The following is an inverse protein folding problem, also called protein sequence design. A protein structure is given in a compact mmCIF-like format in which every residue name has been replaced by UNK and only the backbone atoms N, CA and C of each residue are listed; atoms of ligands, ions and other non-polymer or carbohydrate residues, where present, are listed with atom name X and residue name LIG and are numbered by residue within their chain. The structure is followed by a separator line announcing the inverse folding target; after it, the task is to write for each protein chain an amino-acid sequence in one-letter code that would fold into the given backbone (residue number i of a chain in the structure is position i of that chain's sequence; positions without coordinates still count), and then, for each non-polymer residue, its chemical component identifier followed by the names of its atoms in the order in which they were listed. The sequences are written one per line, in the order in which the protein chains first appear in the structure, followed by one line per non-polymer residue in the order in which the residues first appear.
data_IF_532895477795
#
_entry.id   IF_532895477795
#
_cell.length_a   1.000
_cell.length_b   1.000
_cell.length_c   1.000
_cell.angle_alpha   90.00
_cell.angle_beta   90.00
_cell.angle_gamma   90.00
#
_symmetry.space_group_name_H-M   'P 1'
#
loop_
_entity.id
_entity.type
_entity.pdbx_description
1 polymer ?
#
# COMPACT_ATOMS: atom_id res chain seq x y z
N UNK A 1 -57.52 73.52 -118.32
CA UNK A 1 -56.39 73.22 -116.88
C UNK A 1 -55.98 75.00 -116.18
N UNK A 2 -56.95 74.75 -115.38
CA UNK A 2 -56.87 76.10 -115.11
C UNK A 2 -55.96 77.12 -114.43
N UNK A 3 -54.86 78.10 -114.61
CA UNK A 3 -54.25 78.24 -113.78
C UNK A 3 -54.24 78.89 -112.41
N UNK A 4 -55.60 79.02 -111.84
CA UNK A 4 -55.60 79.45 -110.52
C UNK A 4 -55.27 78.38 -109.32
N UNK A 5 -55.59 76.86 -109.44
CA UNK A 5 -55.35 76.01 -108.78
C UNK A 5 -53.79 75.97 -108.58
N UNK A 6 -53.47 75.89 -109.18
CA UNK A 6 -51.83 76.13 -108.86
C UNK A 6 -51.11 77.19 -108.03
N UNK A 7 -51.85 78.09 -108.16
CA UNK A 7 -51.51 79.21 -106.97
C UNK A 7 -51.75 79.42 -106.16
N UNK A 8 -53.12 78.45 -105.65
CA UNK A 8 -53.85 78.17 -104.45
C UNK A 8 -52.93 77.34 -103.76
N UNK A 9 -52.76 76.43 -104.37
CA UNK A 9 -51.80 75.44 -103.83
C UNK A 9 -50.45 75.89 -103.40
N UNK A 10 -49.27 76.81 -104.27
CA UNK A 10 -48.72 77.59 -104.05
C UNK A 10 -48.96 78.24 -102.69
N UNK A 11 -49.90 78.87 -102.58
CA UNK A 11 -49.94 79.93 -100.97
C UNK A 11 -50.59 79.17 -100.01
N UNK A 12 -50.68 77.71 -99.93
CA UNK A 12 -51.19 77.23 -99.04
C UNK A 12 -49.81 76.49 -98.58
N UNK A 13 -49.51 75.87 -99.22
CA UNK A 13 -47.73 75.46 -98.98
C UNK A 13 -46.99 76.82 -97.93
N UNK A 14 -47.06 77.81 -98.79
CA UNK A 14 -46.24 79.35 -98.16
C UNK A 14 -46.64 79.13 -96.54
N UNK A 15 -48.28 79.15 -96.65
CA UNK A 15 -48.92 79.43 -95.21
C UNK A 15 -48.68 78.58 -94.25
N UNK A 16 -48.28 77.29 -94.50
CA UNK A 16 -48.11 76.17 -93.80
C UNK A 16 -46.30 76.25 -93.20
N UNK A 17 -45.41 76.55 -93.93
CA UNK A 17 -44.29 76.26 -93.75
C UNK A 17 -44.22 78.18 -92.84
N UNK A 18 -44.59 78.97 -93.47
CA UNK A 18 -44.50 80.56 -92.57
C UNK A 18 -45.05 80.12 -91.25
N UNK A 19 -46.45 79.18 -90.95
CA UNK A 19 -47.06 78.96 -90.20
C UNK A 19 -45.83 78.60 -88.66
N UNK A 20 -45.29 77.38 -89.06
CA UNK A 20 -44.64 76.06 -88.31
C UNK A 20 -42.71 77.31 -88.40
N UNK A 21 -42.81 78.62 -88.58
CA UNK A 21 -41.48 79.21 -88.31
C UNK A 21 -40.30 78.61 -89.67
N UNK A 22 -40.47 78.35 -90.25
CA UNK A 22 -39.62 77.97 -91.28
C UNK A 22 -39.47 78.33 -92.57
N UNK A 23 -38.15 78.51 -92.96
CA UNK A 23 -37.43 79.72 -94.19
C UNK A 23 -38.10 79.73 -95.40
N UNK A 24 -39.23 79.87 -95.39
CA UNK A 24 -40.19 79.77 -97.54
C UNK A 24 -39.20 80.39 -98.19
N UNK A 25 -38.80 79.30 -99.01
CA UNK A 25 -37.78 79.48 -100.78
C UNK A 25 -38.95 79.28 -101.60
N UNK A 26 -38.54 79.53 -102.78
CA UNK A 26 -38.73 78.85 -103.92
C UNK A 26 -38.12 77.23 -104.15
N UNK A 27 -36.79 77.13 -103.75
CA UNK A 27 -36.71 75.90 -103.89
C UNK A 27 -37.35 75.06 -102.75
N UNK A 28 -38.01 75.64 -101.48
CA UNK A 28 -38.53 74.51 -100.19
C UNK A 28 -39.65 74.69 -101.17
N UNK A 29 -40.47 75.47 -102.14
CA UNK A 29 -41.68 75.03 -102.40
C UNK A 29 -41.55 74.27 -103.23
N UNK A 30 -40.80 73.88 -104.23
CA UNK A 30 -40.29 72.87 -105.29
C UNK A 30 -40.16 71.78 -104.88
N UNK A 31 -39.57 71.40 -103.64
CA UNK A 31 -39.83 70.01 -102.94
C UNK A 31 -40.97 69.53 -102.47
N UNK A 32 -41.96 70.37 -102.18
CA UNK A 32 -43.60 70.08 -102.20
C UNK A 32 -44.10 70.38 -103.18
N UNK A 33 -44.04 69.75 -104.72
CA UNK A 33 -44.16 70.43 -105.95
C UNK A 33 -43.66 69.67 -106.58
N UNK A 34 -43.79 68.41 -106.84
CA UNK A 34 -43.30 67.64 -107.77
C UNK A 34 -43.88 67.72 -109.47
N UNK A 35 -45.14 67.61 -109.58
CA UNK A 35 -45.36 68.08 -110.57
C UNK A 35 -45.46 69.36 -111.38
N UNK A 36 -44.47 70.13 -110.63
CA UNK A 36 -44.59 71.13 -111.77
C UNK A 36 -42.41 71.82 -111.91
N UNK A 37 -42.61 71.67 -113.14
CA UNK A 37 -41.03 71.84 -113.23
C UNK A 37 -40.64 73.09 -113.35
N UNK A 38 -41.75 74.23 -113.86
CA UNK A 38 -41.62 75.46 -113.95
C UNK A 38 -41.62 76.28 -113.03
N UNK A 39 -39.50 76.64 -112.51
CA UNK A 39 -39.38 77.24 -111.54
C UNK A 39 -39.82 78.92 -111.95
N UNK A 40 -40.05 79.44 -112.89
CA UNK A 40 -40.22 80.78 -113.41
C UNK A 40 -41.81 81.19 -112.66
N UNK A 41 -42.79 79.33 -112.86
CA UNK A 41 -44.66 79.69 -112.60
C UNK A 41 -44.02 80.14 -111.19
N UNK A 42 -43.09 79.36 -110.32
CA UNK A 42 -43.18 79.03 -108.88
C UNK A 42 -42.92 80.25 -108.08
N UNK A 43 -41.76 80.90 -108.63
CA UNK A 43 -41.11 82.49 -108.47
C UNK A 43 -42.48 83.41 -108.67
N UNK A 44 -43.02 83.23 -109.63
CA UNK A 44 -44.31 84.25 -109.77
C UNK A 44 -44.80 84.41 -109.16
N UNK A 45 -45.29 83.32 -108.54
CA UNK A 45 -46.55 82.84 -107.53
C UNK A 45 -46.45 83.54 -105.80
N UNK A 46 -45.17 82.63 -105.96
CA UNK A 46 -44.02 83.34 -104.21
C UNK A 46 -43.92 84.68 -104.08
N UNK A 47 -43.57 85.08 -105.46
CA UNK A 47 -43.17 86.49 -105.36
C UNK A 47 -44.86 87.90 -104.82
N UNK A 48 -45.78 86.90 -105.63
CA UNK A 48 -47.23 87.44 -105.45
C UNK A 48 -47.62 87.13 -104.05
N UNK A 49 -47.54 85.97 -103.60
CA UNK A 49 -48.02 85.82 -102.19
C UNK A 49 -46.90 86.52 -101.38
N UNK A 50 -45.95 86.56 -101.45
CA UNK A 50 -45.21 87.61 -100.92
C UNK A 50 -45.47 89.13 -100.69
N UNK A 51 -46.15 89.90 -101.65
CA UNK A 51 -46.29 90.89 -101.71
C UNK A 51 -47.63 91.14 -101.17
N UNK A 52 -48.67 89.67 -101.17
CA UNK A 52 -49.57 89.79 -100.85
C UNK A 52 -49.89 89.89 -98.66
N UNK A 53 -48.66 89.05 -98.38
CA UNK A 53 -48.27 88.59 -97.16
C UNK A 53 -47.35 89.95 -96.66
N UNK A 54 -46.82 90.72 -97.26
CA UNK A 54 -46.17 92.08 -96.79
C UNK A 54 -47.54 93.39 -97.12
N UNK A 55 -48.03 93.27 -97.92
CA UNK A 55 -49.70 94.01 -98.06
C UNK A 55 -50.44 93.64 -96.65
N UNK A 56 -51.01 92.28 -96.64
CA UNK A 56 -51.38 91.92 -95.17
C UNK A 56 -50.75 92.38 -94.28
N UNK A 57 -49.87 92.37 -93.59
CA UNK A 57 -48.57 92.67 -92.69
C UNK A 57 -49.02 94.11 -92.41
N UNK A 58 -48.53 95.03 -93.18
CA UNK A 58 -48.84 96.60 -93.60
C UNK A 58 -50.35 96.63 -93.24
N UNK A 59 -51.41 96.11 -93.80
CA UNK A 59 -52.46 96.39 -93.76
C UNK A 59 -52.91 96.12 -91.62
N UNK A 60 -52.34 95.16 -91.65
CA UNK A 60 -52.72 94.78 -90.41
C UNK A 60 -52.07 95.97 -89.14
N UNK A 61 -50.95 96.65 -89.77
CA UNK A 61 -49.82 97.62 -88.71
C UNK A 61 -51.25 98.54 -89.22
N UNK A 62 -51.29 99.31 -90.13
CA UNK A 62 -52.25 100.12 -89.98
C UNK A 62 -53.88 100.44 -89.68
N UNK A 63 -54.63 98.63 -89.66
CA UNK A 63 -55.83 98.67 -88.81
C UNK A 63 -55.68 98.52 -87.16
N UNK A 64 -54.18 98.18 -86.77
CA UNK A 64 -54.11 98.12 -85.20
C UNK A 64 -53.67 99.65 -84.77
N UNK A 65 -53.68 100.32 -85.54
CA UNK A 65 -53.94 102.04 -85.62
C UNK A 65 -52.19 102.41 -84.61
N UNK A 66 -51.28 101.67 -84.14
CA UNK A 66 -51.01 102.05 -83.97
C UNK A 66 -49.03 102.98 -84.20
N UNK A 67 -48.26 103.47 -83.94
CA UNK A 67 -47.57 104.13 -84.71
C UNK A 67 -46.42 103.13 -85.34
N UNK A 68 -46.09 102.85 -86.38
CA UNK A 68 -44.91 101.69 -87.09
C UNK A 68 -43.89 101.53 -86.14
N UNK A 69 -43.38 102.71 -85.20
CA UNK A 69 -42.37 102.55 -84.02
C UNK A 69 -42.88 102.01 -82.80
N UNK A 70 -44.19 102.29 -82.38
CA UNK A 70 -44.70 101.13 -81.56
C UNK A 70 -44.90 99.86 -81.90
N UNK A 71 -45.41 99.33 -82.94
CA UNK A 71 -45.31 98.19 -83.18
C UNK A 71 -43.66 97.52 -83.60
N UNK A 72 -42.77 98.19 -84.32
CA UNK A 72 -41.63 97.99 -84.17
C UNK A 72 -40.73 97.66 -82.40
N UNK A 73 -41.30 98.84 -81.84
CA UNK A 73 -40.82 98.88 -80.06
C UNK A 73 -41.03 97.27 -79.90
N UNK A 74 -43.29 97.61 -80.03
CA UNK A 74 -43.22 95.91 -79.68
C UNK A 74 -42.55 94.48 -79.90
N UNK A 75 -41.96 94.51 -80.60
CA UNK A 75 -41.85 93.44 -81.68
C UNK A 75 -40.30 93.25 -81.26
N UNK A 76 -39.34 94.09 -80.92
CA UNK A 76 -38.43 93.99 -80.45
C UNK A 76 -38.16 93.58 -79.02
N UNK A 77 -39.23 94.12 -78.23
CA UNK A 77 -39.66 93.70 -76.94
C UNK A 77 -40.07 92.06 -77.07
N UNK A 78 -40.80 91.99 -77.25
CA UNK A 78 -40.94 90.58 -77.48
C UNK A 78 -39.72 89.77 -77.87
N UNK A 79 -39.24 90.03 -79.29
CA UNK A 79 -37.92 88.88 -79.48
C UNK A 79 -37.12 89.31 -78.09
N UNK A 80 -36.84 90.69 -77.30
CA UNK A 80 -35.64 90.16 -76.41
C UNK A 80 -36.28 89.54 -75.04
N UNK A 81 -38.10 89.25 -74.83
CA UNK A 81 -38.26 88.43 -74.13
C UNK A 81 -38.15 87.15 -74.38
N UNK A 82 -38.20 86.82 -75.89
CA UNK A 82 -38.06 85.38 -76.06
C UNK A 82 -36.43 84.73 -76.27
N UNK A 83 -35.71 86.07 -76.32
CA UNK A 83 -33.73 85.25 -76.17
C UNK A 83 -33.67 85.64 -74.50
N UNK A 84 -34.03 86.56 -73.77
CA UNK A 84 -34.22 86.13 -72.34
C UNK A 84 -34.44 84.67 -71.59
N UNK A 85 -35.81 84.79 -72.05
CA UNK A 85 -36.52 83.07 -71.49
C UNK A 85 -35.85 82.31 -72.01
N UNK A 86 -35.43 81.88 -73.57
CA UNK A 86 -34.36 80.97 -74.24
C UNK A 86 -33.00 80.52 -72.97
N UNK A 87 -32.48 81.99 -73.04
CA UNK A 87 -31.18 82.06 -72.02
C UNK A 87 -31.57 81.24 -70.68
N UNK A 88 -32.16 81.99 -70.20
CA UNK A 88 -32.85 81.67 -68.71
C UNK A 88 -33.74 80.04 -68.77
N UNK A 89 -34.22 79.49 -69.52
CA UNK A 89 -34.63 77.84 -69.83
C UNK A 89 -33.16 76.88 -70.07
N UNK A 90 -32.17 77.70 -71.29
CA UNK A 90 -30.57 77.07 -71.45
C UNK A 90 -29.70 77.14 -69.77
N UNK A 91 -29.99 77.98 -69.28
CA UNK A 91 -29.23 78.18 -67.73
C UNK A 91 -29.68 76.99 -67.07
N UNK A 92 -30.79 77.01 -66.63
CA UNK A 92 -31.61 76.24 -66.23
C UNK A 92 -31.16 74.24 -67.07
N UNK A 93 -31.64 74.65 -67.87
CA UNK A 93 -31.16 73.09 -68.09
C UNK A 93 -29.43 72.70 -67.97
N UNK A 94 -28.42 73.73 -68.58
CA UNK A 94 -27.25 73.55 -68.01
C UNK A 94 -26.68 73.13 -66.49
N UNK A 95 -27.47 74.43 -65.66
CA UNK A 95 -27.12 73.52 -64.17
C UNK A 95 -28.09 72.15 -63.66
N UNK A 96 -29.26 72.09 -64.35
CA UNK A 96 -30.26 70.49 -64.10
C UNK A 96 -28.81 69.25 -64.59
N UNK A 97 -28.12 70.08 -65.86
CA UNK A 97 -27.27 69.05 -66.46
C UNK A 97 -25.88 68.63 -64.97
N UNK A 98 -25.52 69.73 -64.80
CA UNK A 98 -24.17 69.73 -63.98
C UNK A 98 -25.04 68.84 -62.75
N UNK A 99 -25.95 69.15 -62.13
CA UNK A 99 -26.24 68.93 -60.57
C UNK A 99 -26.43 66.88 -61.23
N UNK A 100 -27.23 66.77 -62.13
CA UNK A 100 -27.06 65.40 -62.44
C UNK A 100 -25.96 64.90 -62.41
N UNK A 101 -25.05 65.17 -63.30
CA UNK A 101 -23.80 64.80 -63.54
C UNK A 101 -23.05 65.15 -61.85
N UNK A 102 -23.08 65.79 -61.19
CA UNK A 102 -22.54 65.66 -59.80
C UNK A 102 -23.30 64.57 -59.00
N UNK A 103 -24.51 64.29 -59.30
CA UNK A 103 -24.86 63.39 -58.10
C UNK A 103 -25.00 62.01 -59.41
N UNK A 104 -24.48 61.51 -60.56
CA UNK A 104 -23.98 60.51 -60.87
C UNK A 104 -22.71 60.20 -60.27
N UNK A 105 -21.37 61.20 -60.23
CA UNK A 105 -20.57 60.87 -59.51
C UNK A 105 -20.22 60.76 -57.76
N UNK A 106 -20.85 61.41 -57.42
CA UNK A 106 -21.58 60.86 -56.00
C UNK A 106 -22.08 59.58 -56.18
N UNK A 107 -23.15 58.96 -56.64
CA UNK A 107 -23.07 57.41 -56.64
C UNK A 107 -22.35 56.44 -56.93
N UNK A 108 -21.40 57.00 -58.49
CA UNK A 108 -20.18 56.37 -58.07
C UNK A 108 -19.47 56.07 -57.32
N UNK A 109 -19.15 57.10 -56.68
CA UNK A 109 -18.21 56.79 -55.36
C UNK A 109 -18.99 56.21 -54.02
N UNK A 110 -20.15 56.26 -53.98
CA UNK A 110 -20.82 55.86 -52.83
C UNK A 110 -21.00 53.93 -53.60
N UNK A 111 -20.63 53.77 -54.37
CA UNK A 111 -21.40 52.17 -54.91
C UNK A 111 -19.79 51.84 -54.30
N UNK A 112 -18.76 52.28 -54.85
CA UNK A 112 -17.56 52.19 -54.86
C UNK A 112 -16.99 51.66 -53.56
N UNK A 113 -17.65 52.48 -52.61
CA UNK A 113 -17.37 52.41 -50.80
C UNK A 113 -18.17 51.25 -50.42
N UNK A 114 -19.24 51.26 -51.25
CA UNK A 114 -20.59 50.06 -50.39
C UNK A 114 -19.62 48.83 -51.30
N UNK A 115 -19.27 48.43 -52.36
CA UNK A 115 -18.28 47.77 -52.78
C UNK A 115 -17.44 46.96 -52.18
N UNK A 116 -16.38 48.32 -51.39
CA UNK A 116 -15.14 47.62 -50.45
C UNK A 116 -15.86 46.58 -49.47
N UNK A 117 -16.71 48.04 -48.70
CA UNK A 117 -17.34 47.71 -47.44
C UNK A 117 -18.04 46.08 -47.18
N UNK A 118 -18.27 45.65 -48.36
CA UNK A 118 -19.39 44.54 -48.69
C UNK A 118 -18.31 43.47 -48.47
N UNK A 119 -16.85 43.80 -49.31
CA UNK A 119 -15.41 42.93 -49.48
C UNK A 119 -15.14 42.51 -47.49
N UNK A 120 -14.91 43.63 -47.22
CA UNK A 120 -14.42 43.58 -45.59
C UNK A 120 -15.29 42.38 -44.90
N UNK A 121 -16.75 42.80 -45.01
CA UNK A 121 -17.75 41.98 -43.98
C UNK A 121 -17.87 40.73 -45.07
N UNK A 122 -17.46 40.40 -46.19
CA UNK A 122 -17.57 38.72 -46.62
C UNK A 122 -16.25 38.00 -46.04
N UNK A 123 -14.69 39.04 -46.20
CA UNK A 123 -13.86 38.45 -45.50
C UNK A 123 -13.76 37.90 -43.89
N UNK A 124 -14.57 39.53 -43.24
CA UNK A 124 -14.66 39.04 -41.51
C UNK A 124 -15.91 37.79 -41.46
N UNK A 125 -17.03 37.83 -41.90
CA UNK A 125 -17.77 36.21 -41.96
C UNK A 125 -16.48 35.25 -42.20
N UNK A 126 -15.81 35.24 -43.08
CA UNK A 126 -14.87 33.79 -43.18
C UNK A 126 -14.32 34.24 -42.34
N UNK A 127 -13.52 34.75 -41.82
CA UNK A 127 -12.65 34.60 -40.44
C UNK A 127 -13.41 34.08 -38.88
N UNK A 128 -14.51 34.74 -39.14
CA UNK A 128 -15.23 34.32 -38.08
C UNK A 128 -15.79 32.81 -37.84
N UNK A 129 -15.98 32.09 -39.64
CA UNK A 129 -16.24 30.91 -39.64
C UNK A 129 -15.05 29.77 -39.19
N UNK A 130 -13.99 30.60 -39.55
CA UNK A 130 -12.51 29.66 -39.01
C UNK A 130 -12.72 29.68 -37.73
N UNK A 131 -12.42 30.80 -36.88
CA UNK A 131 -12.03 30.88 -35.64
C UNK A 131 -13.41 30.31 -34.89
N UNK A 132 -14.39 30.25 -35.28
CA UNK A 132 -15.99 29.39 -34.81
C UNK A 132 -15.80 27.74 -34.99
N UNK A 133 -14.80 27.37 -36.08
CA UNK A 133 -14.04 26.01 -35.88
C UNK A 133 -13.43 25.36 -35.36
N UNK A 134 -12.26 26.64 -35.54
CA UNK A 134 -10.76 25.79 -34.61
C UNK A 134 -11.13 26.50 -32.93
N UNK A 135 -11.87 27.22 -32.47
CA UNK A 135 -12.26 26.86 -31.22
C UNK A 135 -13.27 25.50 -30.83
N UNK A 136 -14.00 25.75 -31.01
CA UNK A 136 -14.91 24.38 -31.45
C UNK A 136 -13.94 22.95 -31.25
N UNK A 137 -12.97 22.60 -32.49
CA UNK A 137 -11.85 21.88 -32.43
C UNK A 137 -11.03 21.86 -31.00
N UNK A 138 -10.52 23.09 -30.77
CA UNK A 138 -9.80 23.22 -29.56
C UNK A 138 -10.66 22.53 -28.56
N UNK A 139 -11.86 22.80 -27.61
CA UNK A 139 -12.78 22.21 -27.09
C UNK A 139 -13.09 21.14 -26.94
N UNK A 140 -13.03 20.57 -27.93
CA UNK A 140 -13.57 19.00 -28.15
C UNK A 140 -12.17 18.19 -27.63
N UNK A 141 -10.80 19.34 -28.36
CA UNK A 141 -9.85 18.72 -28.12
C UNK A 141 -9.04 18.21 -26.13
N UNK A 142 -9.59 19.46 -25.91
CA UNK A 142 -9.57 19.71 -24.23
C UNK A 142 -9.73 18.46 -23.60
N UNK A 143 -11.69 18.35 -23.82
CA UNK A 143 -12.35 17.73 -23.50
C UNK A 143 -12.01 16.23 -23.28
N UNK A 144 -11.22 15.80 -24.71
CA UNK A 144 -10.90 14.43 -24.93
C UNK A 144 -10.00 14.35 -24.08
N UNK A 145 -9.09 15.01 -23.72
CA UNK A 145 -7.56 15.15 -23.27
C UNK A 145 -7.75 14.94 -21.57
N UNK A 146 -9.03 15.72 -21.25
CA UNK A 146 -9.66 15.95 -19.72
C UNK A 146 -10.09 14.67 -19.15
N UNK A 147 -11.31 14.11 -20.31
CA UNK A 147 -11.37 12.48 -19.98
C UNK A 147 -10.52 11.60 -19.72
N UNK A 148 -9.26 11.29 -20.92
CA UNK A 148 -8.22 10.65 -20.70
C UNK A 148 -7.53 10.43 -19.21
N UNK A 149 -7.36 11.99 -18.91
CA UNK A 149 -6.81 12.25 -17.73
C UNK A 149 -7.47 11.47 -16.72
N UNK A 150 -8.44 12.04 -16.75
CA UNK A 150 -9.69 11.69 -15.47
C UNK A 150 -9.54 9.93 -15.35
N UNK A 151 -9.98 8.95 -16.35
CA UNK A 151 -9.76 7.81 -16.58
C UNK A 151 -8.30 7.28 -16.21
N UNK A 152 -7.24 7.97 -16.46
CA UNK A 152 -5.79 7.20 -15.87
C UNK A 152 -5.83 8.03 -14.10
N UNK A 153 -5.62 8.66 -14.10
CA UNK A 153 -6.07 9.18 -13.01
C UNK A 153 -6.96 8.30 -11.72
N UNK A 154 -8.26 7.88 -12.26
CA UNK A 154 -9.31 7.14 -11.77
C UNK A 154 -8.33 5.49 -11.60
N UNK A 155 -7.64 4.84 -12.94
CA UNK A 155 -7.37 3.96 -12.60
C UNK A 155 -6.08 3.87 -11.82
N UNK A 156 -4.97 5.07 -11.47
CA UNK A 156 -3.64 5.02 -10.88
C UNK A 156 -4.28 5.05 -9.31
N UNK A 157 -5.54 5.69 -9.05
CA UNK A 157 -6.35 5.91 -7.96
C UNK A 157 -6.56 4.25 -7.42
N UNK A 158 -7.57 3.74 -8.20
CA UNK A 158 -7.52 1.90 -7.77
C UNK A 158 -6.50 1.21 -7.67
N UNK A 159 -5.61 1.33 -8.21
CA UNK A 159 -4.37 0.59 -7.77
C UNK A 159 -3.32 0.95 -6.85
N UNK A 160 -3.66 2.31 -6.32
CA UNK A 160 -2.76 2.84 -5.43
C UNK A 160 -3.79 2.00 -3.90
N UNK A 161 -5.50 2.49 -4.51
CA UNK A 161 -5.63 1.69 -2.69
C UNK A 161 -5.51 0.02 -2.71
N UNK A 162 -5.95 -0.78 -3.44
CA UNK A 162 -5.24 -1.84 -3.67
C UNK A 162 -4.11 -2.43 -3.20
N UNK A 163 -2.80 -1.65 -3.49
CA UNK A 163 -1.74 -1.69 -2.79
C UNK A 163 -1.60 -1.26 -1.65
N UNK A 164 -2.61 -0.41 -0.96
CA UNK A 164 -2.68 0.07 0.23
C UNK A 164 -3.47 -1.05 1.04
N UNK A 165 -4.50 -1.43 0.56
CA UNK A 165 -4.97 -2.50 1.58
C UNK A 165 -4.40 -4.15 1.08
N UNK A 166 -3.42 -4.37 0.59
CA UNK A 166 -2.77 -5.39 0.73
C UNK A 166 -1.56 -5.22 1.22
N UNK A 167 -0.68 -3.64 1.74
CA UNK A 167 -0.26 -3.64 2.41
C UNK A 167 -0.45 -4.23 4.14
N UNK A 168 -1.76 -3.06 4.00
CA UNK A 168 -2.14 -3.51 5.31
C UNK A 168 -2.87 -4.64 5.65
N UNK A 169 -2.96 -5.60 4.83
CA UNK A 169 -3.31 -7.06 5.29
C UNK A 169 -1.60 -7.54 5.75
N UNK A 170 -0.66 -7.57 4.89
CA UNK A 170 0.34 -8.25 4.50
C UNK A 170 0.92 -7.74 6.44
N UNK A 171 1.10 -6.39 7.03
CA UNK A 171 0.96 -5.89 8.08
C UNK A 171 0.53 -6.80 9.38
N UNK A 172 -0.99 -7.16 8.94
CA UNK A 172 -1.78 -7.88 10.20
C UNK A 172 -1.61 -9.21 10.03
N UNK A 173 -1.14 -9.88 8.95
CA UNK A 173 -0.84 -10.91 9.58
C UNK A 173 0.62 -11.33 9.85
N UNK A 174 2.30 -10.57 9.37
CA UNK A 174 3.17 -10.03 10.17
C UNK A 174 3.38 -10.13 11.48
N UNK A 175 2.13 -9.16 11.99
CA UNK A 175 1.99 -8.69 13.32
C UNK A 175 1.49 -9.90 14.09
N UNK A 176 0.29 -11.03 13.28
CA UNK A 176 -0.07 -11.90 14.16
C UNK A 176 1.03 -12.92 14.05
N UNK A 177 1.98 -13.34 13.30
CA UNK A 177 2.95 -14.16 13.02
C UNK A 177 3.80 -14.13 14.68
N UNK A 178 4.15 -12.69 14.39
CA UNK A 178 5.30 -12.21 15.78
C UNK A 178 5.11 -12.36 16.98
N UNK A 179 3.30 -12.37 17.45
CA UNK A 179 2.74 -12.60 18.57
C UNK A 179 2.67 -14.02 18.60
N UNK A 180 2.49 -14.51 17.71
CA UNK A 180 2.36 -16.05 18.03
C UNK A 180 4.29 -16.98 18.21
N UNK A 181 5.23 -16.23 17.50
CA UNK A 181 6.45 -16.53 17.82
C UNK A 181 7.08 -16.14 19.37
N UNK A 182 6.61 -14.67 19.76
CA UNK A 182 6.84 -14.23 21.07
C UNK A 182 5.97 -15.33 22.28
N UNK A 183 4.65 -15.64 21.62
CA UNK A 183 4.53 -16.94 22.52
C UNK A 183 5.15 -17.97 22.74
N UNK A 184 5.03 -18.54 21.52
CA UNK A 184 6.30 -20.08 21.59
C UNK A 184 7.76 -20.01 22.38
N UNK A 185 8.34 -18.71 21.94
CA UNK A 185 9.60 -18.23 22.44
C UNK A 185 9.42 -18.54 24.33
N UNK A 186 8.17 -17.59 24.53
CA UNK A 186 7.83 -17.48 26.47
C UNK A 186 7.85 -19.27 26.82
N UNK A 187 7.01 -19.77 26.17
CA UNK A 187 6.86 -21.38 26.17
C UNK A 187 8.26 -21.80 26.35
N UNK A 188 9.00 -21.90 25.10
CA UNK A 188 10.33 -22.28 25.53
C UNK A 188 11.19 -22.23 26.33
N UNK A 189 11.39 -20.83 26.47
CA UNK A 189 11.89 -20.17 27.86
C UNK A 189 11.57 -20.52 29.24
N UNK A 190 10.51 -20.80 29.76
CA UNK A 190 9.38 -21.66 30.16
C UNK A 190 9.80 -23.50 30.56
N UNK A 191 9.99 -23.97 29.58
CA UNK A 191 10.62 -25.17 29.63
C UNK A 191 11.83 -25.25 29.81
N UNK A 192 12.59 -24.14 29.62
CA UNK A 192 14.34 -24.20 29.46
C UNK A 192 14.03 -24.14 31.06
N UNK A 193 13.73 -23.11 31.74
CA UNK A 193 13.96 -22.78 33.07
C UNK A 193 13.40 -24.09 34.01
N UNK A 194 12.16 -24.74 33.47
CA UNK A 194 11.78 -26.07 34.41
C UNK A 194 13.05 -27.75 34.41
N UNK A 195 13.65 -27.58 32.97
CA UNK A 195 14.64 -28.03 33.02
C UNK A 195 15.78 -27.50 33.58
N UNK A 196 15.89 -26.47 34.06
CA UNK A 196 16.91 -25.94 34.52
C UNK A 196 17.39 -26.33 36.29
N UNK A 197 15.62 -25.76 36.90
CA UNK A 197 15.47 -26.50 38.37
C UNK A 197 15.25 -28.49 38.07
N UNK A 198 14.80 -28.89 37.05
CA UNK A 198 15.15 -30.35 37.24
C UNK A 198 16.69 -30.29 37.26
N UNK A 199 17.44 -30.15 36.18
CA UNK A 199 19.21 -30.48 36.55
C UNK A 199 19.57 -30.13 37.64
N UNK A 200 19.34 -29.36 38.59
CA UNK A 200 19.93 -29.15 39.94
C UNK A 200 19.29 -29.64 40.76
N UNK A 201 18.18 -30.10 40.90
CA UNK A 201 17.15 -31.11 42.10
C UNK A 201 18.34 -32.59 41.74
N UNK A 202 18.50 -32.72 40.81
CA UNK A 202 19.01 -34.50 40.50
C UNK A 202 20.96 -33.73 40.60
N UNK A 203 21.72 -32.75 40.30
CA UNK A 203 22.64 -32.20 40.75
C UNK A 203 22.79 -32.35 42.63
N UNK A 204 21.93 -31.72 42.90
CA UNK A 204 21.84 -32.06 44.62
C UNK A 204 21.31 -33.20 45.13
N UNK A 205 20.87 -34.21 44.49
CA UNK A 205 20.46 -35.56 44.96
C UNK A 205 21.85 -36.24 44.90
N UNK A 206 22.34 -36.15 43.42
CA UNK A 206 23.82 -36.81 43.24
C UNK A 206 24.94 -36.61 44.52
N UNK A 207 24.78 -35.38 44.45
CA UNK A 207 25.46 -34.61 45.84
C UNK A 207 25.35 -35.38 47.25
N UNK A 208 24.31 -35.47 47.67
CA UNK A 208 23.82 -36.14 48.96
C UNK A 208 23.72 -37.77 48.37
N UNK A 209 23.37 -38.25 47.85
CA UNK A 209 24.18 -39.52 47.07
C UNK A 209 25.92 -40.04 47.40
N UNK A 210 26.40 -38.92 46.82
CA UNK A 210 27.60 -39.10 47.08
C UNK A 210 28.55 -39.00 48.68
N UNK A 211 28.02 -37.92 49.56
CA UNK A 211 28.16 -37.66 50.29
C UNK A 211 27.69 -38.85 51.49
N UNK A 212 26.67 -39.43 51.41
CA UNK A 212 26.12 -41.02 51.92
C UNK A 212 27.08 -41.79 51.61
N UNK A 213 27.76 -42.05 50.72
CA UNK A 213 28.43 -43.45 50.12
C UNK A 213 29.63 -42.73 50.81
N UNK A 214 30.67 -41.62 51.06
CA UNK A 214 31.48 -41.36 52.01
C UNK A 214 31.70 -42.09 53.18
N UNK A 215 30.24 -41.55 53.58
CA UNK A 215 29.80 -41.67 54.64
C UNK A 215 29.81 -43.64 55.08
N UNK A 216 29.09 -44.43 54.06
CA UNK A 216 29.29 -45.67 54.54
C UNK A 216 30.13 -46.48 54.08
N UNK A 217 31.04 -46.21 53.37
CA UNK A 217 32.64 -46.32 53.66
C UNK A 217 33.36 -46.24 54.48
N UNK A 218 33.26 -45.08 55.11
CA UNK A 218 34.09 -44.88 56.46
C UNK A 218 33.30 -45.65 57.44
N UNK A 219 32.01 -46.11 57.25
CA UNK A 219 31.05 -46.52 58.52
C UNK A 219 31.67 -48.03 57.96
N UNK A 220 32.00 -48.72 56.97
CA UNK A 220 32.42 -50.12 56.92
C UNK A 220 34.08 -50.25 57.12
N UNK A 221 34.74 -49.12 56.86
CA UNK A 221 35.82 -48.94 57.08
C UNK A 221 36.18 -49.60 59.07
N UNK A 222 35.33 -48.65 59.62
CA UNK A 222 35.76 -48.78 60.86
C UNK A 222 34.73 -50.08 61.22
N UNK A 223 33.83 -50.65 60.99
CA UNK A 223 33.73 -52.36 61.03
C UNK A 223 34.49 -53.08 60.50
N UNK A 224 35.11 -52.92 59.75
CA UNK A 224 35.98 -53.88 59.38
C UNK A 224 37.42 -53.82 60.15
N UNK A 225 38.03 -52.78 60.84
CA UNK A 225 38.34 -52.63 61.80
C UNK A 225 38.05 -53.00 63.07
N UNK A 226 36.81 -53.24 63.29
CA UNK A 226 36.24 -54.18 64.72
C UNK A 226 36.47 -54.94 64.74
N UNK A 227 36.01 -55.65 63.37
CA UNK A 227 35.73 -56.92 62.95
C UNK A 227 36.99 -57.55 63.48
N UNK A 228 38.38 -57.27 62.65
CA UNK A 228 40.31 -57.50 62.29
C UNK A 228 40.21 -57.81 63.93
N UNK A 229 39.93 -56.46 65.23
CA UNK A 229 40.23 -56.40 66.45
C UNK A 229 39.34 -57.45 67.36
N UNK A 230 38.59 -57.58 66.84
CA UNK A 230 37.02 -58.94 67.67
C UNK A 230 38.00 -60.38 67.04
N UNK A 231 38.23 -60.27 65.49
CA UNK A 231 38.94 -61.65 65.02
C UNK A 231 40.04 -61.88 66.21
N UNK A 232 41.38 -61.13 65.85
CA UNK A 232 42.49 -61.02 66.56
C UNK A 232 41.98 -61.82 68.39
N UNK A 233 41.14 -60.82 69.09
CA UNK A 233 40.99 -61.10 70.62
C UNK A 233 40.57 -62.46 70.70
N UNK A 234 39.64 -63.12 69.66
CA UNK A 234 39.18 -64.46 69.39
C UNK A 234 40.40 -65.63 69.19
N UNK A 235 41.18 -65.47 68.60
CA UNK A 235 42.10 -65.67 68.21
C UNK A 235 43.09 -66.39 69.84
N UNK A 236 43.12 -64.80 70.37
CA UNK A 236 43.80 -65.00 71.67
C UNK A 236 43.42 -65.92 72.41
N UNK A 237 42.07 -65.74 72.93
CA UNK A 237 40.97 -66.30 73.54
C UNK A 237 41.22 -67.40 73.02
N UNK A 238 40.98 -68.10 71.64
CA UNK A 238 41.05 -69.64 71.73
C UNK A 238 42.44 -70.31 71.96
N UNK A 239 43.67 -69.60 71.98
CA UNK A 239 44.54 -69.93 71.95
C UNK A 239 44.83 -70.35 73.98
N UNK A 240 44.49 -69.13 74.68
CA UNK A 240 44.24 -69.18 76.15
C UNK A 240 43.44 -70.37 76.63
N UNK A 241 42.13 -70.62 76.03
CA UNK A 241 41.49 -71.37 76.34
C UNK A 241 41.84 -73.10 75.79
N UNK A 242 43.08 -73.01 74.69
CA UNK A 242 43.27 -74.54 74.73
C UNK A 242 44.52 -74.43 75.71
N UNK A 243 45.40 -73.57 76.20
CA UNK A 243 46.12 -73.89 76.99
C UNK A 243 45.54 -74.33 77.86
N UNK A 244 44.51 -73.18 78.92
CA UNK A 244 43.86 -73.90 80.01
C UNK A 244 43.46 -75.61 80.08
N UNK A 245 42.91 -76.12 78.61
CA UNK A 245 42.29 -77.51 78.53
C UNK A 245 43.53 -78.34 78.19
N UNK A 246 44.78 -78.23 78.06
CA UNK A 246 46.18 -78.54 78.25
C UNK A 246 46.55 -79.20 79.61
N UNK A 247 46.44 -77.58 80.76
CA UNK A 247 46.82 -77.40 82.32
C UNK A 247 45.80 -78.54 82.66
N UNK A 248 43.89 -78.42 82.20
CA UNK A 248 43.21 -79.55 83.43
C UNK A 248 43.83 -80.82 83.10
N UNK A 249 43.72 -81.09 81.87
CA UNK A 249 44.46 -82.78 81.26
C UNK A 249 45.77 -83.00 81.98
N UNK A 250 46.83 -81.95 82.08
CA UNK A 250 47.78 -82.39 83.22
C UNK A 250 47.39 -82.25 84.23
N UNK A 251 46.38 -82.03 84.84
CA UNK A 251 46.50 -81.46 86.39
C UNK A 251 45.30 -83.11 86.58
N UNK A 252 44.63 -83.13 85.35
CA UNK A 252 43.85 -84.52 85.72
C UNK A 252 44.81 -85.91 85.73
N UNK A 253 45.78 -86.04 84.92
CA UNK A 253 47.00 -86.70 84.94
C UNK A 253 47.72 -86.76 86.43
N UNK A 254 47.65 -85.58 86.90
CA UNK A 254 48.38 -85.84 88.32
C UNK A 254 47.55 -85.89 89.34
N UNK A 255 46.57 -85.88 89.52
CA UNK A 255 45.56 -86.03 90.18
C UNK A 255 45.45 -87.99 90.07
N UNK A 256 45.19 -88.42 88.78
CA UNK A 256 45.24 -89.66 88.98
C UNK A 256 46.65 -90.18 89.36
N UNK A 257 47.63 -89.56 89.23
CA UNK A 257 49.27 -90.46 89.85
C UNK A 257 48.94 -90.11 91.81
N UNK A 258 48.19 -89.24 91.60
CA UNK A 258 48.34 -88.86 93.56
C UNK A 258 47.17 -89.51 93.91
N UNK A 259 45.56 -90.17 93.67
CA UNK A 259 45.11 -91.00 93.78
C UNK A 259 45.54 -92.28 93.46
N UNK A 260 46.55 -92.83 92.77
CA UNK A 260 47.08 -93.85 92.74
C UNK A 260 48.27 -94.44 93.57
N UNK A 261 49.08 -93.26 94.25
CA UNK A 261 49.75 -93.25 95.11
C UNK A 261 49.05 -93.67 96.47
N UNK A 262 48.22 -92.29 96.48
CA UNK A 262 47.02 -92.87 98.27
C UNK A 262 46.29 -93.98 98.28
N UNK A 263 45.97 -94.40 96.80
CA UNK A 263 45.57 -95.93 97.16
C UNK A 263 46.78 -97.19 97.97
N UNK A 264 48.18 -96.75 96.87
CA UNK A 264 48.93 -97.64 97.32
C UNK A 264 49.48 -97.29 98.57
N UNK A 265 49.16 -96.53 99.43
CA UNK A 265 49.59 -95.71 100.55
C UNK A 265 48.47 -96.05 101.66
N UNK A 266 47.11 -96.25 101.22
CA UNK A 266 45.88 -96.54 101.90
C UNK A 266 46.29 -98.04 102.05
N UNK A 267 46.68 -99.48 101.13
CA UNK A 267 46.83 -100.60 100.80
C UNK A 267 48.19 -100.76 101.66
N UNK A 268 48.70 -100.03 101.97
CA UNK A 268 50.61 -100.44 102.71
C UNK A 268 49.80 -99.70 104.74
N UNK A 269 48.88 -99.08 104.62
CA UNK A 269 48.54 -98.48 106.46
C UNK A 269 47.43 -99.77 106.54
N UNK A 270 46.83 -100.52 105.88
CA UNK A 270 45.69 -101.36 106.09
C UNK A 270 47.13 -102.97 106.04
N UNK A 271 47.80 -103.22 105.60
CA UNK A 271 49.43 -103.98 105.57
C UNK A 271 49.49 -103.78 107.41
N UNK A 272 50.13 -103.00 107.37
CA UNK A 272 50.92 -102.56 108.78
C UNK A 272 49.60 -102.89 110.28
N UNK A 273 48.54 -102.57 109.85
CA UNK A 273 47.20 -102.66 110.54
C UNK A 273 47.13 -103.82 110.73
N UNK A 274 47.18 -104.57 109.79
CA UNK A 274 46.91 -106.12 109.85
C UNK A 274 47.97 -107.19 110.71
N UNK A 275 49.55 -106.62 110.37
CA UNK A 275 51.11 -107.08 111.25
C UNK A 275 50.52 -106.67 112.39
N UNK A 276 49.76 -105.18 113.03
CA UNK A 276 50.09 -104.84 114.78
C UNK A 276 48.55 -106.12 114.56
N UNK A 277 47.57 -106.65 114.29
CA UNK A 277 46.50 -106.99 114.49
C UNK A 277 47.25 -108.84 115.48
N UNK A 278 48.48 -109.00 114.08
CA UNK A 278 49.03 -109.88 114.31
C UNK A 278 49.61 -110.27 115.81
N UNK A 279 50.30 -109.46 115.87
CA UNK A 279 51.65 -109.39 116.98
C UNK A 279 50.64 -108.93 118.32
N UNK A 280 49.71 -108.05 118.09
CA UNK A 280 48.96 -108.03 119.30
C UNK A 280 47.98 -109.74 119.97
N UNK A 281 48.02 -110.39 118.83
CA UNK A 281 47.10 -111.89 119.30
C UNK A 281 48.65 -112.52 119.73
N UNK A 282 49.59 -112.48 118.99
CA UNK A 282 51.01 -113.10 119.92
C UNK A 282 51.51 -112.62 120.75
N UNK A 283 50.61 -111.44 121.55
CA UNK A 283 51.14 -111.24 122.84
C UNK A 283 50.27 -111.34 123.80
N UNK A 284 49.15 -111.60 123.12
CA UNK A 284 47.67 -112.33 124.18
C UNK A 284 48.54 -113.71 124.59
N UNK A 285 48.27 -114.56 123.17
CA UNK A 285 48.84 -115.67 123.61
C UNK A 285 50.26 -116.07 124.95
N UNK A 286 51.55 -115.22 124.84
CA UNK A 286 52.25 -115.12 125.24
C UNK A 286 51.84 -114.60 126.64
N UNK A 287 50.98 -113.72 126.87
CA UNK A 287 51.09 -113.05 128.30
C UNK A 287 50.18 -114.58 128.87
N UNK A 288 49.12 -115.41 128.33
CA UNK A 288 48.05 -116.62 129.03
C UNK A 288 49.57 -117.60 129.61
N UNK A 289 50.74 -117.95 128.23
CA UNK A 289 51.43 -118.94 128.93
C UNK A 289 51.94 -118.53 129.96
N UNK A 290 52.17 -117.15 130.53
CA UNK A 290 52.83 -116.90 131.56
C UNK A 290 52.23 -116.97 132.82
N UNK A 291 51.07 -116.55 132.70
CA UNK A 291 49.97 -116.92 133.75
C UNK A 291 49.58 -118.21 133.56
N UNK A 292 50.01 -119.12 132.79
CA UNK A 292 50.01 -120.92 133.23
C UNK A 292 50.89 -121.03 134.13
N UNK A 293 52.22 -120.56 133.88
CA UNK A 293 53.31 -120.73 134.54
C UNK A 293 53.48 -120.65 135.54
N UNK A 294 52.69 -119.29 136.28
CA UNK A 294 53.25 -118.72 138.07
C UNK A 294 52.15 -119.41 138.74
N UNK A 295 50.78 -120.33 138.02
CA UNK A 295 49.96 -121.00 139.01
C UNK A 295 50.96 -122.79 139.18
N UNK A 296 51.30 -123.11 138.13
CA UNK A 296 52.48 -124.41 138.02
C UNK A 296 53.86 -123.93 139.32
N UNK A 297 54.09 -122.69 139.47
CA UNK A 297 55.29 -122.52 140.60
C UNK A 297 54.48 -122.47 141.89
N UNK A 298 53.24 -121.66 141.86
CA UNK A 298 52.60 -121.94 143.17
C UNK A 298 52.07 -122.97 143.74
N UNK A 299 51.59 -123.80 142.88
CA UNK A 299 51.40 -125.33 143.06
C UNK A 299 52.61 -126.59 143.78
N UNK A 300 53.76 -125.86 143.09
CA UNK A 300 55.45 -126.82 143.47
C UNK A 300 55.44 -125.98 144.94
N UNK A 301 55.75 -124.96 144.87
CA UNK A 301 55.44 -124.42 146.09
C UNK A 301 55.09 -125.00 147.34
N UNK A 302 53.71 -124.72 147.22
CA UNK A 302 53.20 -125.86 148.06
C UNK A 302 52.87 -127.33 148.55
N UNK A 303 53.72 -127.84 147.40
CA UNK A 303 54.04 -129.18 147.55
C UNK A 303 55.21 -129.66 148.24
N UNK A 304 56.97 -128.40 148.62
CA UNK A 304 57.30 -128.07 149.14
C UNK A 304 57.42 -127.84 150.43
N UNK A 305 56.38 -127.07 150.86
CA UNK A 305 56.08 -126.46 152.32
C UNK A 305 55.70 -127.95 152.99
N UNK A 306 54.71 -129.12 152.60
CA UNK A 306 54.53 -130.17 152.97
C UNK A 306 55.56 -131.11 153.35
N UNK A 307 56.44 -131.01 152.72
CA UNK A 307 57.24 -132.23 153.16
C UNK A 307 58.45 -131.96 154.23
N UNK A 308 59.01 -131.00 154.27
CA UNK A 308 59.00 -130.28 155.52
C UNK A 308 58.58 -130.22 156.66
N UNK A 309 57.42 -130.60 156.73
CA UNK A 309 56.62 -130.82 158.20
C UNK A 309 57.17 -132.31 158.62
N UNK A 310 57.52 -133.60 157.85
CA UNK A 310 57.44 -134.57 158.18
C UNK A 310 58.82 -135.66 158.44
N UNK A 311 59.69 -134.82 158.36
CA UNK A 311 61.06 -134.94 159.03
C UNK A 311 61.59 -134.24 160.02
N UNK A 312 61.59 -135.25 160.94
CA UNK A 312 62.55 -135.11 162.08
C UNK A 312 64.21 -134.83 162.01
#
# INVERSE_FOLDING_TARGET
MSTDNTQERINEICNELYSKGEKVSVRVILTFLPDISSTSTVHKYYANWRKELEANEKSLYDKLGFSSEFTQMFMNEISRFSVEAEQRYKGMADEANEQRDMAIDELSKAEERLYKQNAVVEQQDKDIVRLKSESSQQLNHYEAEMSKIEQSHEVLTLELRQRIAQLEKDLVDSTKANESLRTELAKSELKLESNQDYVDEVKAKQGQIEERNVSLQTENHDLAQQVTKLSTQLEGSASIASTMEKRIVDFETQHSSLVSKATTMEANYQSALNELREVKAQAQSQSQKIGSLEEINLQQKRYIDKFESQVD
#
